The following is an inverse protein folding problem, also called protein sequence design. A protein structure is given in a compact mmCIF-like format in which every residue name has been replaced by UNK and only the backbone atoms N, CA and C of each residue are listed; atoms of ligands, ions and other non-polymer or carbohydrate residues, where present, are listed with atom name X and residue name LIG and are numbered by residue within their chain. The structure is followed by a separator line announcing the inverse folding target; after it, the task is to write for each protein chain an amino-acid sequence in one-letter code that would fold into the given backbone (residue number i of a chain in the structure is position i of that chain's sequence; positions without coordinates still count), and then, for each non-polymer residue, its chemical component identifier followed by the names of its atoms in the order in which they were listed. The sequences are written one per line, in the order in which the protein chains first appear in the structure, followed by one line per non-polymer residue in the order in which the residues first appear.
data_IF_171149003889
#
_entry.id   IF_171149003889
#
_cell.length_a   1.000
_cell.length_b   1.000
_cell.length_c   1.000
_cell.angle_alpha   90.00
_cell.angle_beta   90.00
_cell.angle_gamma   90.00
#
_symmetry.space_group_name_H-M   'P 1'
#
loop_
_entity.id
_entity.type
_entity.pdbx_description
1 polymer ?
#
# COMPACT_ATOMS: atom_id res chain seq x y z
N UNK A 1 -21.83 -4.11 -9.27
CA UNK A 1 -20.84 -3.65 -8.62
C UNK A 1 -21.80 -2.70 -7.12
N UNK A 2 -21.13 -3.40 -6.29
CA UNK A 2 -21.62 -2.88 -4.56
C UNK A 2 -20.59 -0.91 -4.75
N UNK A 3 -21.14 -0.21 -4.82
CA UNK A 3 -20.65 1.16 -4.08
C UNK A 3 -20.09 1.26 -3.00
N UNK A 4 -18.58 1.80 -3.51
CA UNK A 4 -17.54 1.83 -2.12
C UNK A 4 -17.04 3.36 -2.55
N UNK A 5 -16.48 3.78 -1.13
CA UNK A 5 -15.47 4.79 -0.89
C UNK A 5 -14.53 4.78 0.64
N UNK A 6 -13.59 4.76 0.36
CA UNK A 6 -12.44 4.67 1.43
C UNK A 6 -11.62 6.06 1.10
N UNK A 7 -11.16 6.85 1.95
CA UNK A 7 -10.66 7.58 2.57
C UNK A 7 -9.60 7.50 3.63
N UNK A 8 -8.26 7.62 4.04
CA UNK A 8 -7.39 6.99 4.61
C UNK A 8 -5.93 7.41 4.24
N UNK A 9 -5.09 6.86 5.00
CA UNK A 9 -3.26 6.88 5.12
C UNK A 9 -3.31 5.35 5.12
N UNK A 10 -1.77 5.85 4.12
CA UNK A 10 -1.06 4.76 4.10
C UNK A 10 0.57 4.87 4.26
N UNK A 11 1.28 3.63 4.54
CA UNK A 11 2.76 3.37 4.09
C UNK A 11 2.46 2.12 3.64
N UNK A 12 3.21 2.64 2.75
CA UNK A 12 3.93 1.36 1.89
C UNK A 12 5.47 1.19 1.41
N UNK A 13 6.31 -0.25 1.59
CA UNK A 13 7.79 -0.52 1.93
C UNK A 13 8.11 -1.22 0.75
N UNK A 14 9.12 -0.84 -0.10
CA UNK A 14 9.21 -1.75 -1.67
C UNK A 14 10.61 -1.79 -1.36
N UNK A 15 11.26 -2.99 -2.25
CA UNK A 15 12.66 -3.43 -2.21
C UNK A 15 13.46 -1.88 -2.87
N UNK A 16 12.39 -1.55 -4.26
CA UNK A 16 13.82 -0.24 -4.90
C UNK A 16 14.29 0.56 -4.20
N UNK A 17 15.23 1.38 -4.99
CA UNK A 17 15.73 2.70 -4.02
C UNK A 17 14.62 3.67 -3.98
N UNK A 18 15.10 4.76 -3.26
CA UNK A 18 14.09 5.61 -3.10
C UNK A 18 13.55 6.52 -4.11
N UNK A 19 13.52 6.34 -5.44
CA UNK A 19 13.42 6.98 -6.56
C UNK A 19 12.01 6.06 -7.18
N UNK A 20 11.75 4.74 -6.52
CA UNK A 20 11.20 3.58 -6.96
C UNK A 20 10.71 3.70 -8.57
N UNK A 21 11.87 3.41 -9.13
CA UNK A 21 11.47 3.71 -10.90
C UNK A 21 10.31 3.07 -11.49
N UNK A 22 9.35 2.28 -10.60
CA UNK A 22 7.94 1.88 -11.46
C UNK A 22 6.77 3.15 -11.32
N UNK A 23 7.23 4.02 -10.60
CA UNK A 23 6.10 5.40 -10.27
C UNK A 23 6.46 5.97 -11.35
N UNK A 24 7.57 5.86 -12.17
CA UNK A 24 8.18 6.84 -13.16
C UNK A 24 8.32 6.11 -14.59
N UNK A 25 7.30 5.04 -14.50
CA UNK A 25 7.12 4.03 -16.22
C UNK A 25 8.25 3.35 -15.81
N UNK A 26 9.70 2.75 -15.33
CA UNK A 26 10.87 2.40 -15.21
C UNK A 26 10.52 1.01 -14.92
N UNK A 27 11.58 0.04 -15.22
CA UNK A 27 11.36 -1.47 -14.65
C UNK A 27 12.28 -1.37 -13.11
N UNK A 28 11.40 -2.13 -12.22
CA UNK A 28 12.50 -1.83 -10.43
C UNK A 28 13.77 -1.94 -10.59
N UNK A 29 14.57 -1.28 -9.21
CA UNK A 29 15.68 -1.34 -9.84
C UNK A 29 16.67 -2.39 -9.12
N UNK A 30 16.01 -3.61 -8.91
CA UNK A 30 16.78 -5.17 -8.94
C UNK A 30 16.11 -6.29 -9.69
N UNK A 31 15.06 -5.75 -10.62
CA UNK A 31 14.64 -6.70 -11.70
C UNK A 31 13.33 -7.17 -10.97
N UNK A 32 13.13 -7.56 -9.57
CA UNK A 32 11.62 -8.15 -9.41
C UNK A 32 11.60 -7.25 -8.12
N UNK A 33 10.16 -7.22 -8.04
CA UNK A 33 9.28 -6.34 -6.74
C UNK A 33 8.85 -7.28 -5.63
N UNK A 34 9.21 -6.58 -4.00
CA UNK A 34 8.88 -6.95 -3.13
C UNK A 34 8.29 -5.81 -2.62
N UNK A 35 7.26 -5.99 -1.45
CA UNK A 35 6.52 -5.03 -0.87
C UNK A 35 5.94 -5.54 -0.16
N UNK A 36 5.68 -4.39 1.64
CA UNK A 36 4.73 -4.72 2.35
C UNK A 36 4.40 -3.58 2.85
N UNK A 37 2.87 -3.26 3.65
CA UNK A 37 2.70 -2.28 3.88
C UNK A 37 1.08 -2.08 4.63
N UNK A 38 0.45 -1.06 4.88
CA UNK A 38 -0.89 -1.17 5.25
C UNK A 38 -1.47 0.37 5.35
N UNK A 39 -3.18 -0.10 5.11
CA UNK A 39 -3.86 1.21 4.50
C UNK A 39 -4.36 1.44 6.04
N UNK A 40 -5.07 2.22 6.90
CA UNK A 40 -5.79 2.38 7.59
C UNK A 40 -6.72 3.61 7.50
N UNK A 41 -7.88 3.05 6.91
CA UNK A 41 -9.24 3.73 6.86
C UNK A 41 -9.76 4.51 7.88
N UNK A 42 -9.50 5.81 7.63
CA UNK A 42 -10.53 6.75 8.61
C UNK A 42 -11.80 7.06 8.51
N UNK A 43 -12.43 7.48 6.91
CA UNK A 43 -13.74 6.97 6.81
C UNK A 43 -14.08 6.18 5.33
N UNK A 44 -14.95 5.54 5.40
CA UNK A 44 -15.23 4.87 4.80
C UNK A 44 -16.43 3.86 4.14
N UNK A 45 -16.86 3.50 3.18
CA UNK A 45 -18.34 2.48 3.14
C UNK A 45 -18.02 1.41 1.93
N UNK A 46 -18.98 0.53 2.28
CA UNK A 46 -19.16 -0.89 0.88
C UNK A 46 -20.24 -1.03 0.91
N UNK A 47 -21.35 -0.64 -0.02
CA UNK A 47 -22.95 -0.64 0.16
C UNK A 47 -23.31 -0.17 1.80
N UNK A 48 -23.81 -0.79 2.27
CA UNK A 48 -24.27 -0.37 3.62
C UNK A 48 -23.16 -0.70 4.98
N UNK A 49 -21.72 -0.92 4.63
CA UNK A 49 -21.28 -1.49 5.82
C UNK A 49 -20.06 -0.52 5.76
N UNK A 50 -20.29 0.10 7.09
CA UNK A 50 -19.02 1.19 7.25
C UNK A 50 -17.82 0.52 7.85
N UNK A 51 -17.10 0.96 7.08
CA UNK A 51 -15.47 0.96 7.08
C UNK A 51 -14.60 1.59 7.87
N UNK A 52 -15.11 2.87 8.45
CA UNK A 52 -13.94 3.51 9.31
C UNK A 52 -13.64 2.75 10.39
N UNK A 53 -12.21 2.94 10.11
CA UNK A 53 -11.45 2.38 11.51
C UNK A 53 -10.99 1.50 11.16
N UNK A 54 -11.66 0.85 10.05
CA UNK A 54 -10.79 -0.66 9.33
C UNK A 54 -9.51 -0.79 8.94
N UNK A 55 -8.38 -1.59 9.24
CA UNK A 55 -7.11 -1.56 8.82
C UNK A 55 -6.69 -2.68 7.85
N UNK A 56 -6.07 -2.80 6.80
CA UNK A 56 -5.70 -3.91 5.61
C UNK A 56 -4.24 -3.56 6.03
N UNK A 57 -3.81 -4.97 5.29
CA UNK A 57 -2.12 -5.00 5.08
C UNK A 57 -2.17 -5.79 4.17
N UNK A 58 -0.82 -5.56 3.76
CA UNK A 58 -0.29 -6.77 2.28
C UNK A 58 0.85 -6.69 2.23
N UNK A 59 1.84 -8.05 2.14
CA UNK A 59 2.99 -8.40 1.51
C UNK A 59 2.66 -8.99 0.09
N UNK A 60 3.64 -8.41 -0.57
CA UNK A 60 3.26 -8.81 -2.37
C UNK A 60 5.13 -9.18 -2.62
N UNK A 61 5.01 -10.23 -3.32
CA UNK A 61 6.17 -10.53 -3.97
C UNK A 61 6.35 -10.77 -6.01
N UNK A 62 6.45 -10.14 -6.82
CA UNK A 62 6.43 -10.54 -8.02
C UNK A 62 8.26 -11.27 -8.44
N UNK A 63 8.43 -11.99 -9.06
CA UNK A 63 9.85 -12.68 -9.60
C UNK A 63 10.48 -11.64 -10.82
N UNK A 64 9.66 -10.56 -11.34
CA UNK A 64 9.84 -9.77 -12.35
C UNK A 64 9.24 -8.21 -12.20
N UNK A 65 9.42 -7.41 -13.04
CA UNK A 65 8.25 -6.68 -12.89
C UNK A 65 6.78 -6.53 -12.99
N UNK A 66 5.72 -6.10 -12.40
CA UNK A 66 4.39 -6.37 -12.27
C UNK A 66 3.82 -6.70 -12.85
N UNK A 67 3.50 -5.83 -14.30
CA UNK A 67 3.02 -5.91 -15.89
C UNK A 67 3.67 -7.84 -16.09
N UNK A 68 4.20 -8.39 -15.71
CA UNK A 68 5.09 -9.75 -16.36
C UNK A 68 4.28 -10.58 -15.52
N UNK A 69 3.42 -10.51 -14.45
CA UNK A 69 2.49 -11.19 -13.82
C UNK A 69 3.55 -12.20 -12.53
N UNK A 70 3.09 -13.31 -12.51
CA UNK A 70 3.48 -14.17 -11.55
C UNK A 70 3.79 -13.54 -10.28
N UNK A 71 2.63 -12.98 -9.52
CA UNK A 71 2.68 -12.09 -7.83
C UNK A 71 2.21 -13.15 -6.98
N UNK A 72 2.73 -12.94 -6.04
CA UNK A 72 2.04 -13.07 -4.70
C UNK A 72 1.67 -12.40 -3.62
N UNK A 73 0.67 -13.01 -3.20
CA UNK A 73 0.11 -11.88 -2.20
C UNK A 73 0.01 -12.69 -1.00
N UNK A 74 -0.35 -11.62 0.52
CA UNK A 74 -0.32 -12.32 1.62
C UNK A 74 -1.14 -10.83 1.87
N UNK A 75 -2.75 -11.06 1.58
CA UNK A 75 -3.76 -10.15 2.96
C UNK A 75 -3.82 -10.66 3.93
N UNK A 76 -3.68 -9.32 4.77
CA UNK A 76 -4.53 -9.09 5.87
C UNK A 76 -5.07 -7.95 6.28
N UNK A 77 -5.75 -8.83 7.24
CA UNK A 77 -7.06 -7.75 7.70
C UNK A 77 -6.86 -7.77 9.35
N UNK A 78 -7.25 -6.35 10.19
CA UNK A 78 -7.38 -5.98 11.27
C UNK A 78 -8.26 -7.23 11.93
N UNK A 79 -7.92 -7.56 12.64
CA UNK A 79 -9.00 -8.82 14.03
C UNK A 79 -10.04 -7.92 14.17
N UNK A 80 -9.90 -7.18 14.66
CA UNK A 80 -11.03 -5.91 15.30
C UNK A 80 -12.16 -5.66 14.01
N UNK A 81 -12.07 -6.04 12.77
CA UNK A 81 -13.11 -5.69 11.72
C UNK A 81 -13.88 -7.16 12.56
N UNK A 82 -15.45 -6.43 12.14
CA UNK A 82 -16.63 -7.22 11.94
C UNK A 82 -16.41 -8.29 10.90
N UNK A 83 -17.07 -9.32 11.08
CA UNK A 83 -17.18 -10.17 9.53
C UNK A 83 -17.50 -9.75 8.02
N UNK A 84 -18.32 -8.71 8.29
CA UNK A 84 -19.12 -7.87 7.26
C UNK A 84 -18.08 -6.72 6.54
N UNK A 85 -17.28 -6.33 7.55
CA UNK A 85 -16.16 -5.83 7.10
C UNK A 85 -15.30 -6.35 6.63
N UNK A 86 -14.97 -7.89 7.00
CA UNK A 86 -13.78 -8.46 6.08
C UNK A 86 -14.24 -8.60 4.99
N UNK A 87 -15.52 -9.11 4.54
CA UNK A 87 -15.26 -9.30 3.31
C UNK A 87 -15.78 -8.51 2.74
N UNK A 88 -16.12 -7.20 2.86
CA UNK A 88 -16.41 -5.83 1.99
C UNK A 88 -14.25 -5.66 1.48
N UNK A 89 -13.71 -5.18 2.36
CA UNK A 89 -12.15 -4.93 2.26
C UNK A 89 -11.67 -6.22 1.97
N UNK A 90 -12.02 -7.37 1.38
CA UNK A 90 -11.60 -8.09 0.81
C UNK A 90 -12.12 -7.89 -0.62
N UNK A 91 -13.12 -8.06 -1.40
CA UNK A 91 -14.06 -7.43 -1.97
C UNK A 91 -12.95 -6.26 -3.16
N UNK A 92 -12.88 -5.27 -1.91
CA UNK A 92 -12.15 -4.04 -2.52
C UNK A 92 -10.24 -4.49 -2.88
N UNK A 93 -9.58 -5.46 -1.72
CA UNK A 93 -8.26 -5.77 -2.35
C UNK A 93 -8.46 -6.83 -3.35
N UNK A 94 -9.02 -7.40 -3.94
CA UNK A 94 -9.01 -8.40 -5.08
C UNK A 94 -9.57 -7.27 -6.38
N UNK A 95 -10.84 -5.81 -6.10
CA UNK A 95 -10.79 -5.63 -7.57
C UNK A 95 -11.81 -5.84 -7.76
N UNK A 96 -12.79 -6.61 -7.22
CA UNK A 96 -14.16 -7.59 -7.22
C UNK A 96 -15.11 -6.36 -7.78
N UNK A 97 -15.14 -5.23 -6.87
CA UNK A 97 -16.58 -4.15 -7.44
C UNK A 97 -15.31 -2.81 -7.58
N UNK A 98 -14.54 -3.12 -8.48
CA UNK A 98 -13.98 -2.04 -9.56
C UNK A 98 -13.43 -1.97 -10.57
N UNK A 99 -14.00 -0.63 -11.12
CA UNK A 99 -13.52 -0.51 -12.63
C UNK A 99 -12.08 -1.47 -13.11
N UNK A 100 -12.25 -1.88 -13.84
CA UNK A 100 -10.56 -2.62 -14.23
C UNK A 100 -9.40 -1.65 -14.38
N UNK A 101 -8.63 -1.72 -13.64
CA UNK A 101 -7.51 -1.21 -13.68
C UNK A 101 -7.73 0.41 -13.31
N UNK A 102 -8.52 0.57 -12.35
CA UNK A 102 -8.76 1.88 -11.84
C UNK A 102 -8.01 2.01 -10.40
N UNK A 103 -7.61 1.06 -10.06
CA UNK A 103 -7.17 1.42 -8.92
C UNK A 103 -5.92 0.38 -8.73
N UNK A 104 -4.91 0.73 -7.48
CA UNK A 104 -3.58 -0.61 -7.19
C UNK A 104 -4.40 -1.87 -6.97
N UNK A 105 -5.55 -1.63 -6.05
CA UNK A 105 -5.76 -3.00 -5.67
C UNK A 105 -6.45 -3.95 -7.25
N UNK A 106 -6.73 -3.08 -8.05
CA UNK A 106 -7.34 -4.04 -9.16
C UNK A 106 -6.41 -4.41 -10.06
N UNK A 107 -5.37 -3.27 -10.31
CA UNK A 107 -4.03 -3.39 -10.80
C UNK A 107 -3.26 -4.98 -10.41
N UNK A 108 -3.07 -4.96 -9.14
CA UNK A 108 -2.26 -5.69 -8.42
C UNK A 108 -2.91 -7.07 -8.76
N UNK A 109 -4.07 -7.14 -8.15
CA UNK A 109 -5.18 -8.68 -8.00
C UNK A 109 -5.07 -9.34 -9.89
N UNK A 110 -5.11 -8.79 -10.99
CA UNK A 110 -4.85 -8.63 -12.36
C UNK A 110 -3.54 -9.53 -12.17
N UNK A 111 -2.17 -9.20 -11.46
CA UNK A 111 -1.10 -9.52 -12.17
C UNK A 111 -0.55 -10.96 -10.82
N UNK A 112 -1.72 -11.05 -10.04
CA UNK A 112 -1.05 -12.04 -9.01
C UNK A 112 -1.36 -14.18 -9.55
N UNK A 113 -0.83 -14.32 -9.73
CA UNK A 113 -0.54 -15.87 -10.10
C UNK A 113 -1.34 -16.54 -8.49
N UNK A 114 -0.83 -16.29 -7.39
CA UNK A 114 -1.16 -16.92 -6.19
C UNK A 114 -1.93 -15.67 -5.17
N UNK A 115 -2.67 -15.86 -4.75
CA UNK A 115 -3.27 -15.18 -3.13
C UNK A 115 -3.42 -16.08 -2.27
N UNK A 116 -2.63 -16.24 -1.28
CA UNK A 116 -2.58 -16.72 0.11
C UNK A 116 -3.98 -16.73 0.89
N UNK A 117 -4.73 -17.49 1.92
CA UNK A 117 -6.05 -16.97 2.10
C UNK A 117 -5.34 -15.93 3.55
N UNK A 118 -6.26 -15.02 3.68
CA UNK A 118 -6.42 -13.83 4.16
C UNK A 118 -6.00 -14.12 5.94
N UNK A 119 -4.86 -13.33 6.63
CA UNK A 119 -4.56 -13.47 8.16
C UNK A 119 -5.00 -12.28 8.73
N UNK A 120 -5.99 -12.56 9.94
CA UNK A 120 -6.76 -11.54 10.78
C UNK A 120 -5.82 -11.83 11.97
N UNK A 121 -5.38 -10.87 12.15
CA UNK A 121 -4.39 -9.96 13.35
C UNK A 121 -4.42 -8.60 13.66
N UNK A 122 -3.70 -8.49 15.15
CA UNK A 122 -3.73 -7.01 15.23
C UNK A 122 -2.47 -6.36 13.99
N UNK A 123 -3.64 -4.86 13.70
CA UNK A 123 -2.67 -4.17 13.06
C UNK A 123 -2.38 -3.18 14.13
N UNK A 124 -1.09 -2.78 14.71
CA UNK A 124 -0.70 -1.25 15.13
C UNK A 124 -0.27 -0.38 13.69
N UNK A 125 -1.10 0.68 13.59
CA UNK A 125 -0.39 1.50 12.90
C UNK A 125 -0.15 2.96 13.62
N UNK A 126 0.70 3.82 13.34
CA UNK A 126 0.86 4.91 13.66
C UNK A 126 2.16 5.65 12.46
N UNK A 127 1.18 6.37 11.50
CA UNK A 127 1.82 6.96 10.37
C UNK A 127 1.37 8.74 10.81
N UNK A 128 2.36 9.50 10.22
CA UNK A 128 2.33 10.82 9.85
C UNK A 128 3.08 10.62 8.44
N UNK A 129 2.24 11.22 7.89
CA UNK A 129 2.43 11.46 6.12
C UNK A 129 3.45 12.66 6.17
N UNK A 130 3.01 13.76 6.25
CA UNK A 130 4.01 15.12 6.51
C UNK A 130 5.19 14.86 7.17
N UNK A 131 5.58 14.45 8.21
CA UNK A 131 6.50 14.23 8.64
C UNK A 131 8.12 12.65 8.05
N UNK A 132 6.83 11.99 7.06
CA UNK A 132 7.28 10.98 6.67
C UNK A 132 7.57 9.92 7.27
N UNK A 133 7.03 9.92 9.00
CA UNK A 133 7.28 9.01 10.08
C UNK A 133 6.09 7.94 10.12
N UNK A 134 6.46 6.60 10.24
CA UNK A 134 5.37 5.83 11.03
C UNK A 134 6.18 4.26 11.12
N UNK A 135 4.99 3.87 11.87
CA UNK A 135 5.34 2.25 12.37
C UNK A 135 4.19 0.94 12.11
N UNK A 136 4.60 0.78 11.65
CA UNK A 136 3.30 -0.44 11.39
C UNK A 136 3.73 -1.78 12.26
N UNK A 137 3.52 -2.56 12.99
CA UNK A 137 3.17 -3.84 13.78
C UNK A 137 1.90 -4.38 12.74
N UNK A 138 2.53 -5.93 11.54
CA UNK A 138 1.52 -6.84 12.11
C UNK A 138 1.76 -7.98 12.92
N UNK A 139 1.00 -8.42 14.15
CA UNK A 139 0.93 -9.27 14.99
C UNK A 139 1.12 -10.86 14.19
N UNK A 140 2.99 -11.44 14.13
CA UNK A 140 3.49 -12.40 13.54
C UNK A 140 3.52 -12.62 12.04
N UNK A 141 3.63 -10.96 11.63
CA UNK A 141 3.93 -10.99 10.06
C UNK A 141 4.51 -10.55 9.56
N UNK A 142 4.74 -9.18 10.31
CA UNK A 142 5.27 -8.07 9.77
C UNK A 142 5.68 -6.74 10.47
N UNK A 143 6.92 -6.35 10.43
CA UNK A 143 7.06 -4.85 10.98
C UNK A 143 7.57 -3.86 9.91
N UNK A 144 7.52 -2.30 10.09
CA UNK A 144 8.27 -1.53 9.10
C UNK A 144 8.10 -0.70 9.66
N UNK A 145 9.35 0.33 10.04
CA UNK A 145 9.96 1.37 10.33
C UNK A 145 10.07 2.73 9.23
N UNK A 146 9.17 3.56 8.94
CA UNK A 146 9.25 4.27 8.13
C UNK A 146 10.20 5.80 8.40
N UNK A 147 11.06 6.26 8.08
CA UNK A 147 11.98 7.56 8.34
C UNK A 147 11.78 8.47 6.76
N UNK A 148 12.61 9.97 7.55
CA UNK A 148 12.61 10.59 6.40
C UNK A 148 13.78 10.16 5.64
N UNK A 149 13.66 10.41 4.01
CA UNK A 149 15.14 10.04 3.30
C UNK A 149 16.43 11.40 3.77
N UNK A 150 17.53 10.74 3.93
CA UNK A 150 18.71 11.69 4.67
C UNK A 150 19.69 12.02 3.63
N UNK A 151 20.39 13.09 3.40
CA UNK A 151 21.02 13.53 2.33
C UNK A 151 22.23 12.81 3.41
N UNK A 152 23.37 12.20 1.93
CA UNK A 152 24.12 11.21 2.60
C UNK A 152 25.65 12.12 3.10
N UNK A 153 25.52 13.36 2.78
CA UNK A 153 26.91 14.27 2.76
C UNK A 153 26.61 14.73 4.32
N UNK A 154 24.96 15.48 4.66
CA UNK A 154 25.19 16.09 5.55
C UNK A 154 24.49 16.06 7.02
N UNK A 155 23.84 14.67 6.41
CA UNK A 155 22.65 13.90 7.57
C UNK A 155 21.53 14.13 7.65
N UNK A 156 21.07 15.77 6.85
CA UNK A 156 20.34 17.12 7.06
C UNK A 156 18.88 15.31 6.56
N UNK A 157 17.89 15.87 7.04
CA UNK A 157 16.15 15.13 6.16
C UNK A 157 16.33 15.94 4.89
N UNK A 158 16.22 15.17 4.05
CA UNK A 158 15.40 15.33 2.39
C UNK A 158 14.30 15.62 2.41
N UNK A 159 13.55 16.20 1.94
CA UNK A 159 12.26 16.04 1.51
C UNK A 159 11.70 15.73 -0.28
N UNK A 160 11.22 14.61 -0.69
CA UNK A 160 10.70 14.73 -2.08
C UNK A 160 9.18 14.42 -2.02
N UNK A 161 8.83 14.43 -3.09
CA UNK A 161 7.35 14.13 -3.53
C UNK A 161 7.24 13.76 -4.72
N UNK A 162 5.89 12.61 -4.90
CA UNK A 162 5.71 12.30 -6.27
C UNK A 162 4.69 12.75 -6.37
N UNK A 163 4.32 13.51 -7.35
CA UNK A 163 2.81 13.70 -8.02
C UNK A 163 2.43 12.70 -8.68
N UNK A 164 1.38 12.22 -8.69
CA UNK A 164 0.66 11.40 -10.22
C UNK A 164 -0.79 11.68 -10.52
N UNK A 165 -0.87 13.23 -11.37
CA UNK A 165 -2.36 13.62 -11.48
C UNK A 165 -3.44 12.75 -12.49
N UNK A 166 -2.30 11.57 -13.00
CA UNK A 166 -3.20 10.27 -13.66
C UNK A 166 -2.55 9.08 -13.25
N UNK A 167 -2.30 9.16 -11.87
CA UNK A 167 -1.84 7.73 -11.24
C UNK A 167 -3.26 7.42 -10.86
N UNK A 168 -3.01 5.63 -10.01
CA UNK A 168 -3.70 5.07 -9.93
C UNK A 168 -3.83 4.52 -8.54
N UNK A 169 -3.01 4.93 -7.94
CA UNK A 169 -2.41 4.53 -6.35
C UNK A 169 -2.68 5.62 -5.58
N UNK A 170 -2.56 6.38 -5.25
CA UNK A 170 -2.35 8.14 -5.17
C UNK A 170 -1.97 9.15 -5.92
N UNK A 171 -2.53 10.28 -5.38
CA UNK A 171 -2.39 11.74 -6.56
C UNK A 171 -1.12 12.51 -5.96
N UNK A 172 -1.14 12.00 -4.41
CA UNK A 172 0.73 12.65 -3.86
C UNK A 172 0.85 11.98 -2.62
N UNK A 173 1.98 11.07 -2.99
CA UNK A 173 2.74 10.91 -1.79
C UNK A 173 3.89 11.60 -1.30
N UNK A 174 4.35 11.34 0.05
CA UNK A 174 5.60 12.06 0.07
C UNK A 174 6.86 10.57 0.60
N UNK A 175 7.72 11.10 -0.03
CA UNK A 175 8.81 9.79 0.06
C UNK A 175 9.91 9.70 1.14
N UNK A 176 9.85 8.36 1.93
CA UNK A 176 11.39 8.50 2.90
C UNK A 176 11.66 7.40 2.76
N UNK A 177 12.35 6.69 3.52
CA UNK A 177 13.09 5.11 3.86
C UNK A 177 12.55 4.26 4.60
N UNK A 178 12.14 3.14 4.06
CA UNK A 178 11.75 2.51 4.91
C UNK A 178 12.56 1.05 5.49
N UNK A 179 12.72 0.97 6.32
CA UNK A 179 12.92 -1.03 6.63
C UNK A 179 12.37 -1.63 7.56
N UNK A 180 11.69 -2.99 6.77
CA UNK A 180 11.08 -3.87 7.15
C UNK A 180 11.52 -5.25 6.85
N UNK A 181 11.22 -6.04 8.07
CA UNK A 181 10.91 -7.50 7.87
C UNK A 181 9.03 -7.97 8.26
N UNK A 182 9.16 -8.80 6.56
CA UNK A 182 7.85 -10.27 7.24
C UNK A 182 8.08 -11.46 7.21
N UNK A 183 7.57 -12.37 7.56
CA UNK A 183 7.48 -13.95 7.76
C UNK A 183 6.23 -14.24 7.37
N UNK A 184 6.67 -15.91 7.34
CA UNK A 184 5.31 -16.66 6.79
C UNK A 184 5.50 -16.90 5.48
N UNK A 185 4.59 -16.80 4.65
CA UNK A 185 4.65 -17.15 2.81
C UNK A 185 5.19 -16.40 2.10
N UNK A 186 5.70 -14.96 2.68
CA UNK A 186 6.21 -14.12 2.22
C UNK A 186 7.33 -13.95 2.88
N UNK A 187 8.43 -13.95 2.69
CA UNK A 187 9.53 -13.66 3.88
C UNK A 187 9.97 -12.65 3.16
N UNK A 188 10.14 -11.40 3.40
CA UNK A 188 10.80 -10.11 2.72
C UNK A 188 11.73 -9.42 4.30
N UNK A 189 13.22 -8.66 3.80
CA UNK A 189 14.14 -8.22 4.51
C UNK A 189 14.55 -7.15 3.61
N UNK A 190 13.86 -5.86 4.01
CA UNK A 190 14.29 -4.85 3.17
C UNK A 190 14.83 -3.58 4.11
N UNK A 191 15.94 -3.09 3.83
CA UNK A 191 16.19 -2.09 4.29
C UNK A 191 16.86 -1.18 3.73
N UNK A 192 16.70 0.44 4.39
CA UNK A 192 16.44 1.50 3.93
C UNK A 192 16.11 1.74 2.02
N UNK A 193 15.04 0.71 2.34
CA UNK A 193 14.60 1.30 0.62
C UNK A 193 13.56 2.31 0.40
N UNK A 194 12.68 2.17 -0.47
CA UNK A 194 12.14 3.13 -0.77
C UNK A 194 10.67 2.61 0.42
N UNK A 195 9.95 4.07 1.01
CA UNK A 195 8.61 4.22 1.45
C UNK A 195 7.79 5.50 1.19
N UNK A 196 6.67 5.16 0.49
CA UNK A 196 6.17 5.78 0.63
C UNK A 196 4.79 6.04 1.61
N UNK A 197 4.55 7.30 1.43
CA UNK A 197 3.43 7.97 2.71
C UNK A 197 2.28 8.87 2.18
N UNK A 198 1.13 8.56 1.76
CA UNK A 198 -0.05 8.85 1.00
C UNK A 198 -1.26 8.99 1.90
N UNK A 199 -1.95 9.58 1.67
CA UNK A 199 -3.21 10.15 2.27
C UNK A 199 -4.46 9.38 0.80
N UNK A 200 -4.88 8.36 0.83
CA UNK A 200 -5.63 7.45 -0.02
C UNK A 200 -7.05 8.19 -0.02
N UNK A 201 -7.43 8.31 -1.33
CA UNK A 201 -9.44 8.59 -1.15
C UNK A 201 -9.52 8.00 -2.87
N UNK A 202 -10.40 6.82 -2.60
CA UNK A 202 -10.57 5.90 -3.75
C UNK A 202 -12.33 5.67 -3.46
N UNK A 203 -12.42 5.00 -5.03
CA UNK A 203 -13.71 4.47 -5.27
C UNK A 203 -13.66 3.65 -6.38
N UNK A 204 -15.07 2.93 -6.46
CA UNK A 204 -14.92 2.06 -7.43
C UNK A 204 -15.11 2.79 -8.97
N UNK A 205 -14.03 3.69 -8.90
CA UNK A 205 -14.12 4.35 -10.45
C UNK A 205 -12.51 4.77 -10.40
N UNK A 206 -11.68 4.37 -9.14
CA UNK A 206 -10.15 5.06 -8.70
C UNK A 206 -10.17 6.20 -7.88
N UNK A 207 -9.30 7.22 -7.68
CA UNK A 207 -9.32 7.72 -7.36
C UNK A 207 -9.70 9.25 -7.39
N UNK A 208 -10.51 9.34 -6.29
CA UNK A 208 -11.18 10.89 -5.75
C UNK A 208 -10.24 11.89 -5.76
N UNK A 209 -9.98 12.68 -6.79
CA UNK A 209 -8.50 13.61 -6.86
C UNK A 209 -9.40 15.26 -6.15
N UNK A 210 -8.35 15.56 -5.47
CA UNK A 210 -8.83 17.15 -4.40
C UNK A 210 -8.13 18.16 -4.94
N UNK A 211 -6.82 17.81 -6.18
CA UNK A 211 -5.90 19.25 -6.52
C UNK A 211 -6.66 18.94 -8.19
N UNK A 212 -6.67 19.78 -8.77
CA UNK A 212 -6.88 20.82 -10.23
C UNK A 212 -5.72 19.69 -10.73
N UNK A 213 -5.67 19.00 -11.45
CA UNK A 213 -4.96 18.88 -13.37
C UNK A 213 -4.49 20.02 -13.93
N UNK A 214 -2.68 20.14 -13.43
CA UNK A 214 -2.56 21.64 -14.51
C UNK A 214 -2.55 21.15 -15.80
#
# INVERSE_FOLDING_TARGET
MTPWEIQGTELMNCNCSYGCPCQFNSLPTHGNCEAMGAISIESGHYGDVVLDGVRIAVVFQWPGPIHEGHGRCQPIVDERASPAQCEAVLKIMTGQDTDPFATMFSVFASTLEHAYDPIFAKIDFDVDVDARRGRIGVEGVFDIVGEPIRNPVTGAEHRVRIDLPHGFEYELAEIGSGTGRSRGHIELNLERSYAQFARLHLNNHGLIRHRVAA
#
